data_IF_716590224731
#
_entry.id   IF_716590224731
#
_cell.length_a   1.000
_cell.length_b   1.000
_cell.length_c   1.000
_cell.angle_alpha   90.00
_cell.angle_beta   90.00
_cell.angle_gamma   90.00
#
_symmetry.space_group_name_H-M   'P 1'
#
loop_
_entity.id
_entity.type
_entity.pdbx_description
1 polymer ?
#
# COMPACT_ATOMS: atom_id res chain seq x y z
N UNK A 1 17.70 1.73 24.47
CA UNK A 1 16.37 1.14 25.32
C UNK A 1 15.75 0.26 24.18
N UNK A 2 15.42 -1.24 24.90
CA UNK A 2 14.83 -2.16 24.07
C UNK A 2 13.52 -1.70 23.99
N UNK A 3 12.93 -2.25 22.07
CA UNK A 3 11.88 -2.20 22.32
C UNK A 3 11.32 -3.49 22.12
N UNK A 4 10.12 -3.88 23.15
CA UNK A 4 9.51 -5.23 22.92
C UNK A 4 8.50 -5.22 21.38
N UNK A 5 8.65 -5.90 20.75
CA UNK A 5 7.74 -6.00 20.08
C UNK A 5 6.45 -6.89 20.27
N UNK A 6 5.09 -6.92 20.25
CA UNK A 6 4.09 -6.70 20.82
C UNK A 6 3.18 -8.38 20.15
N UNK A 7 3.21 -9.42 20.48
CA UNK A 7 2.88 -10.71 19.49
C UNK A 7 1.59 -10.61 19.91
N UNK A 8 0.34 -9.96 18.50
CA UNK A 8 -1.36 -10.72 18.56
C UNK A 8 -1.48 -12.40 18.54
N UNK A 9 -2.15 -12.67 19.95
CA UNK A 9 -2.67 -14.06 19.74
C UNK A 9 -3.87 -14.09 19.35
N UNK A 10 -3.48 -14.83 17.84
CA UNK A 10 -4.78 -15.50 17.61
C UNK A 10 -5.00 -16.91 17.93
N UNK A 11 -6.14 -17.12 18.50
CA UNK A 11 -6.77 -17.64 19.07
C UNK A 11 -7.94 -18.62 18.12
N UNK A 12 -7.66 -20.03 17.45
CA UNK A 12 -8.46 -20.68 16.97
C UNK A 12 -9.48 -22.21 17.92
N UNK A 13 -10.39 -21.91 18.47
CA UNK A 13 -10.83 -22.74 18.88
C UNK A 13 -11.13 -23.85 17.88
N UNK A 14 -10.04 -25.50 17.77
CA UNK A 14 -10.47 -26.36 17.11
C UNK A 14 -11.29 -27.24 17.51
N UNK A 15 -12.27 -27.62 17.01
CA UNK A 15 -13.61 -28.58 17.10
C UNK A 15 -12.95 -29.83 17.19
N UNK A 16 -12.51 -30.53 17.94
CA UNK A 16 -12.06 -31.92 17.44
C UNK A 16 -13.00 -33.01 17.15
N UNK A 17 -12.75 -33.31 15.80
CA UNK A 17 -14.14 -34.47 15.89
C UNK A 17 -13.07 -35.80 15.19
N UNK A 18 -13.55 -36.47 16.30
CA UNK A 18 -12.71 -37.77 16.46
C UNK A 18 -13.62 -38.80 14.95
N UNK A 19 -12.80 -39.21 14.11
CA UNK A 19 -13.35 -40.19 13.34
C UNK A 19 -12.32 -41.38 13.25
N UNK A 20 -12.85 -42.68 13.62
CA UNK A 20 -11.54 -43.81 13.58
C UNK A 20 -12.65 -44.46 12.12
N UNK A 21 -11.44 -44.98 11.56
CA UNK A 21 -11.27 -46.53 10.96
C UNK A 21 -10.80 -46.27 9.47
N UNK A 22 -9.68 -47.69 9.72
CA UNK A 22 -9.02 -48.14 9.02
C UNK A 22 -9.27 -48.42 7.19
N UNK A 23 -8.14 -48.50 6.51
CA UNK A 23 -7.48 -49.02 5.50
C UNK A 23 -8.61 -49.42 4.47
N UNK A 24 -9.05 -48.99 3.54
CA UNK A 24 -8.50 -49.97 2.17
C UNK A 24 -9.68 -49.21 0.83
N UNK A 25 -8.75 -48.76 0.45
CA UNK A 25 -9.25 -48.67 -1.78
C UNK A 25 -8.58 -48.30 -2.50
N UNK A 26 -8.39 -48.44 -3.74
CA UNK A 26 -7.72 -48.06 -4.43
C UNK A 26 -8.77 -46.97 -5.42
N UNK A 27 -8.05 -45.93 -6.09
CA UNK A 27 -8.41 -45.22 -7.58
C UNK A 27 -9.03 -43.81 -7.49
N UNK A 28 -8.03 -43.12 -7.69
CA UNK A 28 -8.20 -41.47 -8.60
C UNK A 28 -9.26 -40.97 -8.95
N UNK A 29 -8.44 -39.89 -8.49
CA UNK A 29 -9.15 -38.68 -8.94
C UNK A 29 -10.22 -37.92 -8.29
N UNK A 30 -9.89 -36.90 -7.08
CA UNK A 30 -10.55 -36.04 -6.72
C UNK A 30 -9.94 -34.85 -7.36
N UNK A 31 -10.47 -34.18 -8.27
CA UNK A 31 -10.21 -32.88 -8.51
C UNK A 31 -10.85 -32.17 -7.75
N UNK A 32 -9.91 -31.73 -6.87
CA UNK A 32 -10.15 -30.42 -5.92
C UNK A 32 -10.10 -29.25 -6.85
N UNK A 33 -11.51 -28.83 -6.86
CA UNK A 33 -11.92 -27.64 -7.85
C UNK A 33 -11.68 -26.36 -6.57
N UNK A 34 -10.30 -26.13 -6.24
CA UNK A 34 -10.23 -24.94 -5.68
C UNK A 34 -11.18 -23.87 -6.63
N UNK A 35 -11.95 -23.31 -5.69
CA UNK A 35 -13.03 -22.12 -6.26
C UNK A 35 -11.60 -21.04 -5.75
N UNK A 36 -11.04 -20.85 -6.89
CA UNK A 36 -10.45 -19.38 -6.64
C UNK A 36 -11.68 -18.30 -6.21
N UNK A 37 -11.24 -17.69 -4.93
CA UNK A 37 -11.76 -16.57 -4.62
C UNK A 37 -11.10 -15.79 -4.35
N UNK A 38 -10.90 -15.00 -5.33
CA UNK A 38 -10.30 -13.82 -5.30
C UNK A 38 -10.59 -12.68 -4.22
N UNK A 39 -10.35 -12.46 -3.69
CA UNK A 39 -10.63 -11.51 -2.46
C UNK A 39 -9.47 -11.59 -1.18
N UNK A 40 -8.82 -10.16 -1.59
CA UNK A 40 -7.96 -9.84 -0.56
C UNK A 40 -9.01 -8.48 0.25
N UNK A 41 -9.95 -9.11 0.63
CA UNK A 41 -10.43 -8.38 1.93
C UNK A 41 -10.51 -8.36 3.29
N UNK A 42 -9.38 -7.64 3.94
CA UNK A 42 -8.51 -7.44 5.30
C UNK A 42 -9.58 -7.93 6.44
N UNK A 43 -10.84 -7.46 6.24
CA UNK A 43 -12.33 -7.59 7.03
C UNK A 43 -13.05 -8.07 6.19
N UNK A 44 -14.27 -8.97 6.56
CA UNK A 44 -15.91 -8.97 6.44
C UNK A 44 -16.18 -8.37 7.02
N UNK A 45 -17.68 -8.20 6.43
CA UNK A 45 -18.71 -8.23 7.15
C UNK A 45 -19.28 -8.73 8.22
N UNK A 46 -19.62 -8.30 9.37
CA UNK A 46 -19.93 -9.50 10.27
C UNK A 46 -18.83 -10.03 11.02
N UNK A 47 -17.26 -9.48 10.65
CA UNK A 47 -16.22 -9.92 11.22
C UNK A 47 -16.30 -8.93 12.70
N UNK A 48 -15.70 -9.56 13.55
CA UNK A 48 -15.53 -9.01 15.20
C UNK A 48 -13.86 -8.33 15.20
N UNK A 49 -13.48 -7.42 15.61
CA UNK A 49 -12.10 -6.85 15.91
C UNK A 49 -12.24 -6.41 17.03
N UNK A 50 -11.40 -7.32 18.08
CA UNK A 50 -10.73 -6.75 19.48
C UNK A 50 -9.70 -5.72 19.51
N UNK A 51 -10.21 -4.52 20.25
CA UNK A 51 -9.46 -3.29 20.57
C UNK A 51 -9.16 -3.26 21.79
N UNK A 52 -8.36 -2.88 22.57
CA UNK A 52 -7.85 -2.61 23.51
C UNK A 52 -8.27 -1.06 23.58
N UNK A 53 -9.04 -0.78 24.54
CA UNK A 53 -9.48 1.29 24.97
C UNK A 53 -9.01 1.30 26.01
N UNK A 54 -9.06 2.41 26.48
CA UNK A 54 -8.05 3.20 27.42
C UNK A 54 -9.44 3.21 28.91
N UNK A 55 -10.49 2.77 28.51
CA UNK A 55 -11.25 2.65 29.48
C UNK A 55 -11.30 1.27 30.79
N UNK A 56 -11.58 1.42 31.67
CA UNK A 56 -11.85 0.91 32.92
C UNK A 56 -12.99 -0.09 32.65
N UNK A 57 -13.20 -0.79 34.38
CA UNK A 57 -15.13 -1.42 34.42
C UNK A 57 -15.24 -2.84 33.57
N UNK A 58 -13.66 -3.36 33.31
CA UNK A 58 -14.71 -4.60 32.12
C UNK A 58 -14.56 -3.63 30.40
N UNK A 59 -14.41 -3.00 30.22
CA UNK A 59 -13.98 -1.79 29.13
C UNK A 59 -13.10 -1.83 28.95
N UNK A 60 -11.87 -2.45 29.00
CA UNK A 60 -10.35 -2.01 28.59
C UNK A 60 -10.38 -2.89 27.26
N UNK A 61 -10.99 -3.78 26.98
CA UNK A 61 -10.92 -4.53 25.47
C UNK A 61 -12.65 -4.38 25.05
N UNK A 62 -12.72 -3.93 24.13
CA UNK A 62 -14.35 -4.21 23.46
C UNK A 62 -14.57 -4.57 22.08
N UNK A 63 -15.07 -5.05 21.56
CA UNK A 63 -15.32 -5.83 20.22
C UNK A 63 -15.85 -5.40 19.67
N UNK A 64 -15.45 -4.79 18.21
CA UNK A 64 -16.18 -4.26 17.23
C UNK A 64 -16.96 -4.59 15.96
N UNK A 65 -17.46 -4.34 15.49
CA UNK A 65 -18.31 -5.55 14.15
C UNK A 65 -18.08 -4.92 12.63
N UNK A 66 -17.65 -5.36 11.98
CA UNK A 66 -17.55 -4.72 10.68
C UNK A 66 -18.95 -4.53 9.97
N UNK A 67 -19.32 -3.44 9.93
CA UNK A 67 -20.58 -3.33 9.33
C UNK A 67 -20.72 -2.93 7.46
N UNK A 68 -19.81 -2.53 6.92
CA UNK A 68 -19.44 -1.76 5.92
C UNK A 68 -17.58 -2.47 5.13
N UNK A 69 -17.60 -3.08 4.23
CA UNK A 69 -16.21 -2.98 3.58
C UNK A 69 -15.66 -2.05 2.79
N UNK A 70 -16.59 -1.21 2.45
CA UNK A 70 -16.83 -0.20 1.69
C UNK A 70 -17.30 1.49 2.22
N UNK A 71 -16.98 2.02 3.18
CA UNK A 71 -17.69 2.77 3.84
C UNK A 71 -16.48 4.30 3.59
N UNK A 72 -17.13 5.06 2.52
CA UNK A 72 -16.32 5.74 2.50
C UNK A 72 -14.68 5.33 2.80
N UNK A 73 -13.91 4.51 1.77
CA UNK A 73 -12.67 4.58 1.73
C UNK A 73 -12.49 3.55 2.57
N UNK A 74 -13.09 2.92 3.49
CA UNK A 74 -12.73 1.88 4.45
C UNK A 74 -13.67 0.83 5.51
N UNK A 75 -13.00 0.17 6.15
CA UNK A 75 -13.86 -0.81 7.07
C UNK A 75 -14.67 -0.22 7.84
N UNK A 76 -16.11 0.09 7.82
CA UNK A 76 -16.65 0.89 8.69
C UNK A 76 -17.15 -0.52 9.53
N UNK A 77 -16.68 0.22 11.40
CA UNK A 77 -16.56 -0.90 12.47
C UNK A 77 -17.56 -0.21 13.60
N UNK A 78 -18.35 -1.02 14.46
CA UNK A 78 -19.05 -0.18 15.68
C UNK A 78 -19.24 -1.13 16.74
N UNK A 79 -18.94 -0.90 17.83
CA UNK A 79 -18.75 -1.32 18.99
C UNK A 79 -20.11 -2.59 19.01
N UNK A 80 -19.88 -3.69 19.61
CA UNK A 80 -20.90 -4.27 19.96
C UNK A 80 -21.30 -4.31 20.99
N UNK A 81 -20.77 -3.54 22.10
CA UNK A 81 -21.24 -3.35 23.45
C UNK A 81 -21.64 -1.61 23.41
N UNK A 82 -22.42 -1.28 24.39
CA UNK A 82 -22.07 0.40 24.48
C UNK A 82 -21.54 0.80 25.96
N UNK A 83 -21.11 2.21 25.59
CA UNK A 83 -20.23 2.38 27.00
C UNK A 83 -21.14 2.88 27.80
N UNK A 84 -21.16 2.80 28.85
CA UNK A 84 -22.00 3.32 30.05
C UNK A 84 -21.28 5.07 30.20
N UNK A 85 -22.08 6.02 30.28
CA UNK A 85 -22.26 7.23 30.86
C UNK A 85 -21.57 7.44 31.80
N UNK A 86 -21.18 6.70 32.71
CA UNK A 86 -20.51 6.34 34.35
C UNK A 86 -19.07 6.34 34.09
N UNK A 87 -18.70 6.16 32.61
CA UNK A 87 -17.65 5.83 32.06
C UNK A 87 -17.11 6.90 30.55
N UNK A 88 -18.06 7.58 30.63
CA UNK A 88 -18.04 8.23 29.31
C UNK A 88 -18.57 9.77 29.53
N UNK A 89 -19.46 10.30 28.60
CA UNK A 89 -19.98 12.16 28.62
C UNK A 89 -21.25 11.41 28.19
N UNK A 90 -22.13 12.59 28.34
CA UNK A 90 -23.34 13.11 27.55
C UNK A 90 -23.24 13.38 26.09
N UNK A 91 -24.41 13.42 25.69
CA UNK A 91 -24.31 14.26 24.32
C UNK A 91 -23.46 15.33 24.11
N UNK A 92 -24.78 16.09 25.17
CA UNK A 92 -24.23 18.00 25.36
C UNK A 92 -24.91 18.59 26.38
N UNK A 93 -24.37 19.50 26.60
CA UNK A 93 -24.90 20.26 27.97
C UNK A 93 -26.36 21.14 27.95
N UNK A 94 -26.41 21.27 26.10
CA UNK A 94 -28.17 22.38 25.80
C UNK A 94 -28.34 21.99 24.69
N UNK A 95 -27.06 22.26 23.92
CA UNK A 95 -27.20 22.64 22.21
C UNK A 95 -27.56 20.86 21.42
N UNK A 96 -28.06 20.83 20.15
CA UNK A 96 -28.45 19.82 19.66
C UNK A 96 -27.49 19.45 18.51
N UNK A 97 -26.82 20.81 17.96
CA UNK A 97 -25.27 20.28 17.31
C UNK A 97 -24.12 19.19 17.34
N UNK A 98 -24.08 17.99 16.56
CA UNK A 98 -23.20 17.19 17.09
C UNK A 98 -21.29 17.76 16.84
N UNK A 99 -20.92 18.65 15.93
CA UNK A 99 -20.15 19.42 15.82
C UNK A 99 -19.33 19.60 16.64
N UNK A 100 -20.38 20.75 17.93
CA UNK A 100 -20.08 21.27 18.89
C UNK A 100 -20.22 20.24 20.63
N UNK A 101 -21.02 19.15 20.20
CA UNK A 101 -20.94 18.70 21.41
C UNK A 101 -20.18 17.55 22.59
N UNK A 102 -20.52 17.77 23.39
CA UNK A 102 -19.41 17.15 24.65
C UNK A 102 -19.24 15.61 24.20
N UNK A 103 -19.70 14.93 23.57
CA UNK A 103 -19.73 13.69 23.11
C UNK A 103 -18.60 13.26 21.87
N UNK A 104 -18.93 14.61 20.57
CA UNK A 104 -18.09 14.00 19.67
C UNK A 104 -16.50 14.65 20.78
N UNK A 105 -16.68 15.80 21.15
CA UNK A 105 -14.70 16.06 21.99
C UNK A 105 -14.13 15.19 22.54
N UNK A 106 -15.19 14.04 23.28
CA UNK A 106 -14.75 13.21 24.31
C UNK A 106 -14.04 12.20 23.39
N UNK A 107 -14.99 11.80 22.05
CA UNK A 107 -14.63 10.97 21.26
C UNK A 107 -13.19 11.04 20.69
N UNK A 108 -13.01 11.74 19.73
CA UNK A 108 -11.99 12.34 19.03
C UNK A 108 -10.70 12.91 19.87
N UNK A 109 -11.00 13.49 21.35
CA UNK A 109 -9.90 13.84 22.10
C UNK A 109 -9.53 13.15 22.98
N UNK A 110 -10.11 12.35 23.34
CA UNK A 110 -9.74 11.20 24.25
C UNK A 110 -10.04 9.86 24.37
N UNK A 111 -10.85 9.38 23.55
CA UNK A 111 -11.29 8.03 23.39
C UNK A 111 -10.31 7.54 22.03
N UNK A 112 -10.36 8.53 21.04
CA UNK A 112 -9.69 7.74 19.81
C UNK A 112 -7.96 6.88 20.20
N UNK A 113 -7.58 8.09 20.64
CA UNK A 113 -5.83 8.16 21.34
C UNK A 113 -5.68 6.48 21.85
N UNK A 114 -6.71 6.19 22.56
CA UNK A 114 -6.41 5.30 23.56
C UNK A 114 -6.55 3.71 23.16
N UNK A 115 -7.26 3.84 21.84
CA UNK A 115 -7.31 2.68 20.82
C UNK A 115 -6.48 2.02 20.09
N UNK A 116 -6.14 0.16 20.60
CA UNK A 116 -5.32 -0.38 19.95
C UNK A 116 -5.13 -0.34 18.55
N UNK A 117 -5.71 0.30 17.94
CA UNK A 117 -6.16 1.00 16.65
C UNK A 117 -5.75 2.15 16.07
N UNK A 118 -5.45 2.75 16.91
CA UNK A 118 -5.27 4.25 16.85
C UNK A 118 -4.30 5.28 15.54
N UNK A 119 -3.89 4.57 15.18
CA UNK A 119 -2.75 4.53 14.31
C UNK A 119 -3.35 4.22 12.60
N UNK A 120 -4.29 3.39 12.72
CA UNK A 120 -4.93 2.71 11.56
C UNK A 120 -6.73 3.40 11.33
N UNK A 121 -6.91 4.28 12.06
CA UNK A 121 -8.15 5.12 12.25
C UNK A 121 -8.12 6.13 11.09
N UNK A 122 -9.04 5.82 9.75
CA UNK A 122 -9.31 6.70 8.85
C UNK A 122 -10.03 7.72 9.14
N UNK A 123 -9.68 9.24 9.28
CA UNK A 123 -10.42 10.13 9.63
C UNK A 123 -11.48 10.48 8.65
N UNK A 124 -12.56 10.53 9.17
CA UNK A 124 -14.22 11.08 8.13
C UNK A 124 -14.66 12.45 8.21
N UNK A 125 -14.81 12.78 6.91
CA UNK A 125 -15.57 14.14 7.24
C UNK A 125 -16.83 13.70 7.34
N UNK A 126 -17.82 14.20 8.23
CA UNK A 126 -19.13 13.92 8.48
C UNK A 126 -19.94 15.12 8.08
N UNK A 127 -21.10 14.90 7.35
CA UNK A 127 -22.23 15.77 7.00
C UNK A 127 -22.64 17.22 7.77
N UNK A 128 -22.88 16.23 9.01
CA UNK A 128 -23.49 17.14 9.86
C UNK A 128 -22.89 18.19 10.51
N UNK A 129 -21.42 18.03 10.37
CA UNK A 129 -20.23 18.92 10.84
C UNK A 129 -20.20 20.30 10.09
N UNK A 130 -20.36 21.19 10.15
CA UNK A 130 -19.98 22.36 9.33
C UNK A 130 -18.42 22.97 9.58
N UNK A 131 -17.72 22.25 10.28
CA UNK A 131 -15.86 22.85 10.34
C UNK A 131 -15.30 22.29 8.93
N UNK A 132 -14.28 22.00 9.66
CA UNK A 132 -12.62 21.16 8.75
C UNK A 132 -12.21 20.13 9.43
N UNK A 133 -12.80 19.98 10.57
CA UNK A 133 -12.78 18.61 11.21
C UNK A 133 -12.84 17.45 10.71
N UNK A 134 -12.07 16.15 10.49
CA UNK A 134 -12.66 14.51 10.14
C UNK A 134 -12.03 14.06 11.16
N UNK A 135 -13.33 13.30 11.55
CA UNK A 135 -13.22 12.36 12.91
C UNK A 135 -12.96 10.97 12.90
N UNK A 136 -12.28 10.63 13.98
CA UNK A 136 -11.57 9.29 13.92
C UNK A 136 -13.12 8.19 14.61
N UNK A 137 -13.41 8.68 15.53
CA UNK A 137 -14.28 8.18 16.21
C UNK A 137 -15.52 8.87 16.46
N UNK A 138 -17.00 8.08 15.86
CA UNK A 138 -18.27 9.00 15.82
C UNK A 138 -19.59 8.26 15.91
N UNK A 139 -20.08 8.58 16.67
CA UNK A 139 -21.60 7.86 16.51
C UNK A 139 -21.99 8.00 15.33
N UNK A 140 -22.91 6.96 14.88
CA UNK A 140 -23.71 6.44 13.89
C UNK A 140 -24.58 7.68 13.75
N UNK A 141 -25.19 7.74 12.72
CA UNK A 141 -25.99 8.67 12.41
C UNK A 141 -27.19 8.06 12.58
N UNK A 142 -28.72 8.43 12.35
CA UNK A 142 -29.90 8.06 12.36
C UNK A 142 -30.10 7.17 10.99
N UNK A 143 -29.69 7.90 9.94
CA UNK A 143 -29.17 7.28 8.31
C UNK A 143 -28.73 5.30 8.66
N UNK A 144 -27.94 5.97 9.69
CA UNK A 144 -26.76 4.75 9.07
C UNK A 144 -27.56 3.20 10.22
N UNK A 145 -27.80 3.83 11.50
CA UNK A 145 -28.46 2.86 12.24
C UNK A 145 -29.60 1.90 11.69
N UNK A 146 -30.75 3.04 10.70
CA UNK A 146 -31.83 2.63 9.90
C UNK A 146 -31.23 1.80 8.66
N UNK A 147 -29.90 2.20 7.65
CA UNK A 147 -30.04 1.31 7.04
C UNK A 147 -30.27 0.07 7.20
N UNK A 148 -30.78 -0.64 5.76
CA UNK A 148 -31.18 -2.06 5.64
C UNK A 148 -29.83 -2.93 5.84
N UNK A 149 -28.65 -3.09 5.13
CA UNK A 149 -27.41 -3.49 5.89
C UNK A 149 -27.33 -3.52 7.21
N UNK A 150 -27.27 -2.51 7.64
CA UNK A 150 -26.94 -2.33 9.49
C UNK A 150 -27.76 -2.81 10.50
N UNK A 151 -28.55 -2.44 9.96
CA UNK A 151 -29.95 -3.01 11.30
C UNK A 151 -30.21 -3.82 11.98
N UNK A 152 -29.73 -4.68 11.39
CA UNK A 152 -28.62 -6.37 12.51
C UNK A 152 -28.37 -5.82 13.59
N UNK A 153 -27.19 -5.48 13.37
CA UNK A 153 -26.29 -5.01 14.43
C UNK A 153 -26.41 -3.66 14.94
N UNK A 154 -27.32 -2.44 14.45
CA UNK A 154 -27.02 -1.30 14.81
C UNK A 154 -28.65 -1.29 16.13
N UNK A 155 -29.27 -2.14 15.66
CA UNK A 155 -30.80 -2.33 16.10
C UNK A 155 -30.94 -3.67 16.66
N UNK A 156 -29.72 -4.37 16.91
CA UNK A 156 -29.79 -5.48 18.03
C UNK A 156 -30.58 -5.40 19.23
N UNK A 157 -30.78 -5.99 19.97
CA UNK A 157 -31.46 -5.89 21.24
C UNK A 157 -30.65 -6.14 22.45
N UNK A 158 -29.75 -5.52 23.14
CA UNK A 158 -29.09 -5.53 24.37
C UNK A 158 -29.42 -5.23 25.55
N UNK A 159 -29.26 -6.07 26.37
CA UNK A 159 -29.29 -5.88 28.05
C UNK A 159 -28.35 -4.84 28.54
N UNK A 160 -29.78 -3.88 29.13
CA UNK A 160 -28.89 -2.76 29.72
C UNK A 160 -27.91 -3.07 30.56
N UNK A 161 -26.91 -3.02 30.64
CA UNK A 161 -25.86 -2.78 31.97
C UNK A 161 -26.10 -1.03 32.53
N UNK A 162 -25.61 -1.11 34.22
CA UNK A 162 -25.48 0.26 35.26
C UNK A 162 -26.69 0.95 34.65
N UNK A 163 -28.00 1.19 33.93
CA UNK A 163 -29.13 2.50 34.10
C UNK A 163 -29.19 2.56 32.80
N UNK A 164 -28.20 2.30 31.87
CA UNK A 164 -28.01 2.40 30.80
C UNK A 164 -29.57 1.70 29.76
N UNK A 165 -30.30 2.76 29.17
CA UNK A 165 -31.56 2.07 28.22
C UNK A 165 -30.89 2.33 26.68
N UNK A 166 -30.00 3.47 26.69
CA UNK A 166 -30.00 4.15 25.26
C UNK A 166 -28.56 4.12 25.04
N UNK A 167 -28.33 4.62 23.38
CA UNK A 167 -27.07 5.43 22.98
C UNK A 167 -27.67 6.20 21.64
N UNK A 168 -26.47 7.53 21.85
CA UNK A 168 -26.76 8.10 21.08
C UNK A 168 -25.78 8.13 19.47
N UNK A 169 -27.48 8.19 18.50
CA UNK A 169 -26.96 8.89 17.31
C UNK A 169 -26.02 10.45 17.14
N UNK A 170 -25.63 10.75 16.37
CA UNK A 170 -25.10 12.34 15.68
C UNK A 170 -26.31 12.83 15.20
N UNK A 171 -27.49 12.49 14.93
CA UNK A 171 -28.85 13.39 13.89
C UNK A 171 -29.73 14.04 15.42
N UNK A 172 -29.64 15.22 14.59
CA UNK A 172 -30.20 16.34 16.16
C UNK A 172 -31.73 16.16 15.42
N UNK A 173 -32.54 16.46 16.09
CA UNK A 173 -34.11 16.27 16.06
C UNK A 173 -34.43 18.06 15.22
N UNK A 174 -34.70 17.83 14.22
CA UNK A 174 -35.61 19.38 13.35
C UNK A 174 -36.20 19.84 14.42
N UNK A 175 -36.35 20.87 13.86
CA UNK A 175 -37.22 21.87 14.67
C UNK A 175 -37.51 21.91 16.40
N UNK A 176 -35.87 21.72 16.86
CA UNK A 176 -35.76 21.72 18.80
C UNK A 176 -34.68 21.83 18.59
N UNK A 177 -34.06 22.82 19.44
CA UNK A 177 -32.12 22.98 19.93
C UNK A 177 -32.11 22.69 21.00
N UNK A 178 -32.80 21.14 21.20
CA UNK A 178 -31.86 20.39 22.56
C UNK A 178 -32.30 19.16 22.68
N UNK A 179 -32.54 18.61 21.22
CA UNK A 179 -32.88 16.97 21.42
C UNK A 179 -32.30 16.39 20.01
N UNK A 180 -31.70 15.14 20.07
CA UNK A 180 -30.70 14.05 19.39
C UNK A 180 -31.79 12.88 19.02
N UNK A 181 -31.66 12.26 18.34
CA UNK A 181 -32.22 10.94 18.30
C UNK A 181 -31.29 9.87 18.99
N UNK A 182 -31.87 8.70 19.11
CA UNK A 182 -31.10 7.82 20.23
C UNK A 182 -32.02 6.58 19.63
N UNK A 183 -30.71 5.22 19.64
CA UNK A 183 -30.85 4.01 20.19
C UNK A 183 -31.93 3.59 21.18
N UNK A 184 -33.13 2.79 21.64
CA UNK A 184 -33.21 2.12 22.69
C UNK A 184 -32.83 0.56 22.70
N UNK A 185 -32.30 0.06 24.36
CA UNK A 185 -32.50 -1.46 24.51
C UNK A 185 -33.12 -2.20 23.71
N UNK A 186 -34.33 -2.12 23.15
CA UNK A 186 -35.02 -2.78 22.43
C UNK A 186 -34.84 -2.65 20.80
N UNK A 187 -33.78 -1.86 20.54
CA UNK A 187 -33.91 -1.66 19.12
C UNK A 187 -34.35 -0.64 18.44
N UNK A 188 -35.68 -0.01 19.08
CA UNK A 188 -36.08 1.34 18.89
C UNK A 188 -35.60 2.67 18.76
N UNK A 189 -35.59 3.24 17.51
CA UNK A 189 -35.04 4.58 17.84
C UNK A 189 -36.03 5.88 18.02
N UNK A 190 -35.60 6.89 19.04
CA UNK A 190 -36.13 7.77 19.32
C UNK A 190 -35.56 9.24 19.62
N UNK A 191 -36.15 10.06 19.52
CA UNK A 191 -35.33 11.23 20.22
C UNK A 191 -35.66 11.44 21.78
N UNK A 192 -34.72 12.11 22.05
CA UNK A 192 -34.55 12.69 23.70
C UNK A 192 -33.38 13.79 23.84
N UNK A 193 -33.95 15.14 24.72
CA UNK A 193 -33.26 15.88 25.04
C UNK A 193 -31.79 15.57 25.17
N UNK A 194 -30.86 16.23 25.15
CA UNK A 194 -29.42 15.92 24.38
C UNK A 194 -28.43 16.15 25.62
N UNK A 195 -29.24 16.69 27.25
CA UNK A 195 -28.60 16.65 28.51
C UNK A 195 -29.45 15.72 29.37
N UNK A 196 -29.85 14.47 28.85
CA UNK A 196 -29.93 12.94 28.94
C UNK A 196 -29.00 11.95 29.42
N UNK A 197 -28.38 12.04 31.02
CA UNK A 197 -27.44 11.40 31.42
C UNK A 197 -27.43 9.69 31.59
N UNK A 198 -28.60 9.15 31.00
CA UNK A 198 -29.13 7.68 31.23
C UNK A 198 -28.69 7.34 29.71
N UNK A 199 -28.09 7.54 28.73
CA UNK A 199 -28.12 7.32 27.09
C UNK A 199 -26.38 7.28 27.67
N UNK A 200 -25.81 6.12 27.52
CA UNK A 200 -24.49 5.62 26.45
C UNK A 200 -23.53 6.14 25.32
N UNK A 201 -22.79 5.62 24.96
CA UNK A 201 -22.13 5.95 23.48
C UNK A 201 -21.70 4.68 22.85
N UNK A 202 -21.82 4.60 21.23
CA UNK A 202 -21.60 3.05 21.35
C UNK A 202 -20.73 4.00 19.85
N UNK A 203 -19.77 3.56 19.71
CA UNK A 203 -18.82 3.74 19.39
C UNK A 203 -18.24 3.63 17.89
N UNK A 204 -18.27 4.10 16.70
CA UNK A 204 -18.26 3.46 15.53
C UNK A 204 -16.87 4.17 14.87
N UNK A 205 -16.01 3.45 14.65
CA UNK A 205 -14.71 3.98 13.69
C UNK A 205 -14.65 3.60 12.58
N UNK A 206 -13.51 4.42 11.49
CA UNK A 206 -13.46 3.47 10.06
C UNK A 206 -11.66 2.93 9.58
N UNK A 207 -11.51 1.93 9.82
CA UNK A 207 -10.09 1.37 9.13
C UNK A 207 -10.23 1.50 8.13
N UNK A 208 -9.05 2.64 7.60
CA UNK A 208 -8.72 2.76 6.25
C UNK A 208 -8.96 0.97 5.29
N UNK A 209 -9.15 0.88 4.26
CA UNK A 209 -8.48 0.32 3.25
C UNK A 209 -7.08 0.23 3.58
N UNK A 210 -6.30 -0.85 3.54
CA UNK A 210 -4.67 -0.82 3.43
C UNK A 210 -4.46 0.40 1.66
N UNK A 211 -4.60 1.71 2.02
CA UNK A 211 -4.05 2.25 0.92
C UNK A 211 -2.81 1.78 0.35
N UNK A 212 -2.58 1.77 -1.19
CA UNK A 212 -1.35 0.99 -1.77
C UNK A 212 -0.28 1.69 -0.92
N UNK A 213 0.37 1.18 -0.10
CA UNK A 213 1.28 2.25 0.75
C UNK A 213 1.23 3.90 0.42
N UNK A 214 0.30 4.47 0.47
CA UNK A 214 1.13 5.54 0.80
C UNK A 214 1.48 6.16 2.26
N UNK A 215 2.73 5.05 2.42
CA UNK A 215 2.80 5.55 3.82
C UNK A 215 3.00 7.28 4.41
N UNK A 216 3.04 8.02 5.61
CA UNK A 216 3.02 8.91 5.42
C UNK A 216 4.76 9.02 5.06
N UNK A 217 4.70 10.28 4.47
CA UNK A 217 6.00 10.76 2.91
C UNK A 217 7.32 9.24 3.44
N UNK A 218 7.22 8.39 2.76
CA UNK A 218 8.54 7.11 2.79
C UNK A 218 9.75 7.66 1.98
N UNK A 219 10.45 8.89 2.92
CA UNK A 219 11.97 9.21 2.46
C UNK A 219 12.69 7.93 2.55
N UNK A 220 12.96 7.84 1.19
CA UNK A 220 14.54 7.02 0.43
C UNK A 220 15.37 7.51 1.35
N UNK A 221 16.66 7.01 1.27
CA UNK A 221 18.00 6.69 1.29
C UNK A 221 18.53 6.14 0.23
N UNK A 222 20.28 6.00 0.14
CA UNK A 222 20.64 6.15 -0.99
C UNK A 222 21.04 4.50 0.17
N UNK A 223 20.95 3.28 -0.73
CA UNK A 223 21.14 2.05 0.00
C UNK A 223 19.88 1.49 0.46
N UNK A 224 18.65 1.89 0.79
CA UNK A 224 17.40 1.05 1.35
C UNK A 224 16.99 0.18 0.26
N UNK A 225 16.42 -0.63 0.70
CA UNK A 225 15.82 -1.78 -0.72
C UNK A 225 14.16 -1.59 -0.64
N UNK A 226 14.15 -2.24 -1.56
CA UNK A 226 12.82 -2.81 -2.20
C UNK A 226 12.37 -4.32 -2.83
N UNK A 227 11.71 -5.02 -2.96
CA UNK A 227 10.90 -6.15 -3.72
C UNK A 227 10.43 -6.20 -4.34
N UNK A 228 10.88 -6.47 -5.98
CA UNK A 228 9.48 -6.76 -7.04
C UNK A 228 9.37 -7.94 -7.94
N UNK A 229 8.21 -8.38 -8.10
CA UNK A 229 8.24 -9.68 -8.64
C UNK A 229 8.20 -9.70 -10.20
N UNK A 230 8.89 -9.87 -11.04
CA UNK A 230 8.95 -9.96 -12.25
C UNK A 230 8.91 -11.13 -12.89
N UNK A 231 8.04 -11.46 -14.08
CA UNK A 231 7.83 -13.06 -14.51
C UNK A 231 7.71 -14.21 -13.54
N UNK A 232 7.26 -13.80 -12.47
CA UNK A 232 7.01 -15.09 -11.29
C UNK A 232 8.04 -15.18 -9.98
N UNK A 233 9.63 -14.11 -10.50
CA UNK A 233 10.73 -14.56 -9.60
C UNK A 233 10.88 -13.05 -8.85
N UNK A 234 11.04 -13.28 -7.94
CA UNK A 234 11.43 -11.78 -6.75
C UNK A 234 12.76 -11.41 -7.26
N UNK A 235 12.72 -10.09 -6.99
CA UNK A 235 13.91 -9.61 -7.25
C UNK A 235 14.23 -8.39 -6.51
N UNK A 236 15.63 -8.16 -5.59
CA UNK A 236 15.82 -6.96 -4.73
C UNK A 236 16.13 -5.90 -5.36
N UNK A 237 16.06 -4.61 -5.64
CA UNK A 237 15.86 -3.30 -6.14
C UNK A 237 16.38 -2.24 -4.80
N UNK A 238 17.66 -1.73 -5.59
CA UNK A 238 18.13 -0.70 -4.08
C UNK A 238 18.19 0.77 -4.48
N UNK A 239 17.57 1.47 -3.87
CA UNK A 239 18.06 3.12 -3.83
C UNK A 239 19.40 3.26 -4.43
N UNK A 240 19.21 4.05 -5.07
CA UNK A 240 20.89 4.53 -5.94
C UNK A 240 21.02 6.10 -6.11
N UNK A 241 20.01 6.71 -5.98
CA UNK A 241 19.36 8.42 -6.15
C UNK A 241 18.02 8.64 -5.24
N UNK A 242 18.20 9.19 -4.09
CA UNK A 242 16.69 9.49 -3.28
C UNK A 242 15.69 10.41 -3.94
N UNK A 243 16.81 11.30 -4.89
CA UNK A 243 16.37 12.79 -5.27
C UNK A 243 16.98 12.45 -7.17
N UNK A 244 16.09 11.24 -8.04
CA UNK A 244 16.33 11.32 -9.12
C UNK A 244 15.87 12.58 -9.86
N UNK A 245 16.29 12.68 -10.70
CA UNK A 245 15.59 13.68 -12.43
C UNK A 245 15.66 12.48 -13.68
N UNK A 246 14.76 12.42 -13.97
CA UNK A 246 14.06 11.94 -15.35
C UNK A 246 14.53 12.61 -16.65
N UNK A 247 14.56 11.77 -17.83
CA UNK A 247 14.77 12.08 -18.78
C UNK A 247 14.54 13.32 -19.35
N UNK A 248 13.45 13.96 -18.82
CA UNK A 248 12.71 15.37 -19.06
C UNK A 248 12.90 16.70 -18.25
N UNK A 249 13.98 16.39 -17.16
CA UNK A 249 14.56 17.04 -16.12
C UNK A 249 13.06 16.98 -15.24
N UNK A 250 12.57 16.13 -14.86
CA UNK A 250 11.37 16.43 -13.76
C UNK A 250 12.06 15.49 -12.35
N UNK A 251 11.97 16.26 -11.56
CA UNK A 251 12.43 15.42 -9.97
C UNK A 251 10.80 14.26 -10.02
N UNK A 252 11.35 13.39 -9.96
CA UNK A 252 9.90 12.44 -9.98
C UNK A 252 9.63 11.54 -8.92
N UNK A 253 11.09 11.31 -8.11
CA UNK A 253 10.94 10.40 -6.80
C UNK A 253 12.24 9.71 -6.72
N UNK A 254 12.72 8.19 -6.04
CA UNK A 254 13.98 7.93 -5.10
C UNK A 254 14.07 6.66 -6.58
N UNK A 255 15.10 6.73 -7.36
CA UNK A 255 15.76 5.45 -8.33
C UNK A 255 16.13 4.47 -7.27
N UNK A 256 15.52 2.92 -7.95
CA UNK A 256 15.51 2.09 -7.57
C UNK A 256 16.55 1.33 -8.80
N UNK A 257 17.75 0.52 -8.30
CA UNK A 257 18.49 -0.22 -9.88
C UNK A 257 18.18 -1.67 -8.89
N UNK A 258 18.20 -2.98 -9.90
CA UNK A 258 17.80 -3.92 -9.37
C UNK A 258 19.54 -4.64 -8.93
N UNK A 259 19.80 -5.34 -7.55
CA UNK A 259 20.78 -5.66 -7.27
C UNK A 259 21.12 -6.48 -8.43
N UNK A 260 20.38 -7.71 -9.16
CA UNK A 260 21.36 -8.97 -9.82
C UNK A 260 20.98 -8.59 -11.06
N UNK A 261 21.74 -8.66 -12.10
CA UNK A 261 20.92 -9.19 -13.54
C UNK A 261 20.64 -10.45 -13.56
N UNK A 262 19.28 -10.32 -14.64
CA UNK A 262 18.38 -10.71 -15.30
C UNK A 262 18.54 -11.03 -16.50
N UNK A 263 19.18 -12.64 -16.76
CA UNK A 263 19.65 -13.01 -17.45
C UNK A 263 19.04 -12.93 -18.86
N UNK A 264 19.71 -13.23 -20.14
CA UNK A 264 19.07 -12.91 -21.49
C UNK A 264 18.59 -13.93 -21.98
N UNK A 265 18.59 -15.45 -21.17
CA UNK A 265 17.60 -16.27 -21.56
C UNK A 265 16.17 -16.14 -20.94
N UNK A 266 15.70 -15.10 -19.99
CA UNK A 266 14.65 -14.80 -20.22
C UNK A 266 13.96 -13.81 -20.58
N UNK A 267 14.71 -12.73 -20.84
CA UNK A 267 14.29 -11.32 -21.69
C UNK A 267 15.71 -10.93 -22.72
N UNK A 268 15.81 -10.71 -23.99
CA UNK A 268 16.65 -10.19 -25.08
C UNK A 268 16.07 -8.46 -24.98
N UNK A 269 17.17 -7.63 -25.64
CA UNK A 269 16.58 -6.44 -26.15
C UNK A 269 15.56 -6.33 -27.04
N UNK A 270 15.75 -7.09 -28.41
CA UNK A 270 15.09 -6.61 -29.23
C UNK A 270 15.91 -7.69 -30.17
N UNK A 271 15.04 -8.47 -31.37
CA UNK A 271 15.00 -9.16 -32.40
C UNK A 271 15.83 -8.74 -33.24
N UNK A 272 15.72 -7.21 -33.51
CA UNK A 272 16.81 -6.36 -34.60
C UNK A 272 16.88 -4.72 -35.13
N UNK A 273 16.34 -4.50 -33.90
CA UNK A 273 16.07 -2.48 -33.50
C UNK A 273 16.61 -2.30 -32.17
N UNK A 274 17.06 -1.34 -32.72
CA UNK A 274 17.93 -0.74 -31.02
C UNK A 274 17.31 0.50 -30.55
N UNK A 275 15.81 0.85 -31.12
CA UNK A 275 14.35 1.57 -30.30
C UNK A 275 14.24 1.12 -29.14
N UNK A 276 14.44 1.45 -28.36
CA UNK A 276 13.79 1.28 -27.09
C UNK A 276 12.40 1.73 -26.88
N UNK A 277 11.98 2.75 -27.71
CA UNK A 277 10.39 3.35 -27.75
C UNK A 277 9.66 2.14 -28.54
N UNK A 278 10.19 1.05 -29.14
CA UNK A 278 9.10 -0.15 -29.73
C UNK A 278 9.94 -1.58 -29.37
N UNK A 279 11.02 -1.56 -28.66
CA UNK A 279 11.67 -2.60 -27.98
C UNK A 279 10.73 -3.61 -27.40
N UNK A 280 10.71 -4.76 -27.72
CA UNK A 280 9.84 -6.22 -26.83
C UNK A 280 10.65 -6.15 -25.25
N UNK A 281 11.57 -5.63 -25.11
CA UNK A 281 11.96 -5.85 -24.13
C UNK A 281 11.06 -4.86 -22.99
N UNK A 282 10.99 -3.73 -23.47
CA UNK A 282 10.88 -2.62 -22.88
C UNK A 282 9.32 -3.15 -22.73
N UNK A 283 8.54 -3.51 -23.29
CA UNK A 283 7.06 -3.98 -23.35
C UNK A 283 6.75 -5.18 -22.27
N UNK A 284 7.61 -6.39 -22.48
CA UNK A 284 8.17 -7.31 -21.46
C UNK A 284 7.95 -6.33 -19.74
N UNK A 285 8.99 -5.51 -19.73
CA UNK A 285 9.56 -5.06 -19.04
C UNK A 285 7.92 -4.32 -17.61
N UNK A 286 7.38 -3.53 -19.00
CA UNK A 286 5.99 -3.16 -17.94
C UNK A 286 4.73 -4.26 -17.94
N UNK A 287 4.90 -5.55 -18.31
CA UNK A 287 3.35 -6.01 -18.56
C UNK A 287 3.84 -7.32 -17.60
N UNK A 288 5.13 -7.46 -17.46
CA UNK A 288 5.61 -8.61 -16.57
C UNK A 288 6.22 -8.37 -14.76
N UNK A 289 5.53 -7.14 -14.53
CA UNK A 289 5.74 -6.45 -13.52
C UNK A 289 4.70 -6.69 -12.30
N UNK A 290 4.43 -7.48 -11.36
CA UNK A 290 3.31 -8.03 -10.77
C UNK A 290 2.77 -7.20 -9.63
N UNK A 291 3.50 -6.17 -9.23
CA UNK A 291 3.00 -5.31 -8.12
C UNK A 291 4.03 -3.87 -8.60
N UNK A 292 2.99 -2.95 -9.04
CA UNK A 292 3.23 -1.77 -9.25
C UNK A 292 3.59 -0.36 -8.12
N UNK A 293 2.82 -1.04 -7.03
CA UNK A 293 2.30 -0.17 -6.21
C UNK A 293 3.81 0.51 -5.37
N UNK A 294 3.64 2.21 -4.81
CA UNK A 294 4.70 2.91 -5.03
C UNK A 294 5.50 3.35 -5.73
N UNK A 295 5.46 2.65 -7.31
CA UNK A 295 5.79 3.09 -8.03
C UNK A 295 5.61 4.23 -8.98
N UNK A 296 6.20 5.50 -9.21
CA UNK A 296 5.92 6.73 -10.48
C UNK A 296 6.51 6.29 -11.70
N UNK A 297 5.37 6.91 -13.14
CA UNK A 297 6.01 6.51 -14.20
C UNK A 297 7.33 7.67 -14.35
N UNK A 298 8.00 7.63 -14.60
CA UNK A 298 9.31 8.12 -15.23
C UNK A 298 9.51 8.16 -16.55
N UNK A 299 9.69 9.16 -17.18
CA UNK A 299 10.02 10.01 -18.64
C UNK A 299 11.36 8.92 -18.54
N UNK A 300 11.57 8.27 -19.88
CA UNK A 300 12.50 7.36 -19.97
C UNK A 300 12.96 7.64 -21.99
N UNK A 301 12.54 9.29 -22.08
CA UNK A 301 12.83 8.66 -23.69
C UNK A 301 14.41 9.48 -23.85
N UNK A 302 14.36 8.74 -25.22
CA UNK A 302 15.88 8.89 -25.80
C UNK A 302 15.62 9.52 -26.71
N UNK A 303 16.06 10.79 -26.57
CA UNK A 303 16.47 12.24 -27.27
C UNK A 303 18.22 12.01 -27.50
N UNK A 304 19.21 10.96 -27.34
CA UNK A 304 20.19 11.20 -28.19
C UNK A 304 20.87 9.97 -28.44
N UNK A 305 22.09 9.50 -29.26
CA UNK A 305 22.67 8.70 -29.19
C UNK A 305 24.43 8.48 -29.12
N UNK A 306 24.85 7.78 -29.44
CA UNK A 306 26.33 8.23 -28.51
C UNK A 306 27.51 7.00 -29.42
N UNK A 307 28.36 7.66 -29.88
CA UNK A 307 29.85 7.00 -30.33
C UNK A 307 30.76 6.73 -29.47
N UNK A 308 31.48 5.71 -28.78
CA UNK A 308 32.21 5.26 -28.13
C UNK A 308 32.47 4.58 -27.45
N UNK A 309 33.44 4.07 -26.58
CA UNK A 309 33.02 2.94 -25.11
C UNK A 309 34.54 3.95 -24.21
N UNK A 310 33.85 2.98 -22.97
CA UNK A 310 34.78 3.04 -21.72
C UNK A 310 35.55 2.27 -21.84
N UNK A 311 36.58 2.04 -20.79
CA UNK A 311 37.87 1.13 -20.68
C UNK A 311 37.71 1.12 -18.79
N UNK A 312 37.99 -0.65 -18.37
CA UNK A 312 39.02 -0.23 -16.96
C UNK A 312 37.85 -0.37 -15.92
N UNK A 313 36.84 -0.45 -15.93
CA UNK A 313 35.87 -0.23 -14.90
C UNK A 313 35.78 1.16 -14.89
N UNK A 314 36.11 2.14 -15.81
CA UNK A 314 36.15 3.37 -15.51
C UNK A 314 35.36 4.05 -16.78
N UNK A 315 33.91 4.86 -16.47
CA UNK A 315 33.16 5.63 -17.67
C UNK A 315 33.60 6.92 -17.51
N UNK A 316 33.84 8.21 -18.73
CA UNK A 316 33.86 8.95 -18.55
C UNK A 316 33.06 9.88 -19.32
N UNK A 317 32.63 10.96 -19.67
CA UNK A 317 31.54 11.36 -20.38
C UNK A 317 32.77 11.48 -21.63
N UNK A 318 34.04 12.23 -21.42
CA UNK A 318 34.95 12.35 -22.98
C UNK A 318 34.91 11.29 -23.70
N UNK A 319 34.74 10.04 -22.75
CA UNK A 319 35.17 8.75 -23.75
C UNK A 319 34.10 8.76 -25.09
N UNK A 320 32.83 9.61 -24.88
CA UNK A 320 31.61 9.32 -25.42
C UNK A 320 31.47 10.60 -26.41
N UNK A 321 31.19 10.55 -27.71
CA UNK A 321 30.52 11.57 -28.61
C UNK A 321 28.96 11.71 -28.49
N UNK A 322 28.49 12.57 -27.49
CA UNK A 322 26.82 12.83 -27.76
C UNK A 322 26.12 13.19 -29.31
N UNK A 323 25.44 13.02 -29.95
CA UNK A 323 24.49 13.13 -30.88
C UNK A 323 22.98 13.01 -30.84
N UNK A 324 22.26 14.21 -30.58
CA UNK A 324 20.66 14.44 -30.57
C UNK A 324 20.23 13.50 -31.22
N UNK A 325 18.79 13.38 -31.19
CA UNK A 325 17.55 13.10 -31.79
C UNK A 325 16.35 13.37 -31.51
N UNK A 326 15.82 13.52 -32.30
CA UNK A 326 14.17 13.22 -31.91
C UNK A 326 13.77 12.45 -30.94
N UNK A 327 13.54 12.02 -29.82
CA UNK A 327 13.25 10.91 -29.20
C UNK A 327 11.34 11.14 -29.43
N UNK A 328 10.76 10.03 -28.94
CA UNK A 328 9.05 10.23 -28.81
C UNK A 328 8.90 10.25 -27.62
N UNK A 329 8.41 10.66 -26.84
CA UNK A 329 7.98 10.74 -25.54
C UNK A 329 7.40 9.74 -25.07
N UNK A 330 8.10 8.81 -24.27
CA UNK A 330 7.14 7.64 -23.04
C UNK A 330 7.76 7.66 -22.02
N UNK A 331 7.03 6.90 -21.23
CA UNK A 331 6.95 7.41 -19.42
C UNK A 331 7.19 5.68 -19.06
N UNK A 332 7.78 5.30 -18.41
CA UNK A 332 8.08 3.67 -17.94
C UNK A 332 8.17 3.29 -16.68
N UNK A 333 7.53 2.34 -15.68
CA UNK A 333 7.24 1.97 -14.52
C UNK A 333 9.11 1.29 -14.33
N UNK A 334 9.09 -0.10 -15.34
CA UNK A 334 10.36 -0.02 -15.39
C UNK A 334 10.80 -0.10 -16.67
N UNK A 335 12.39 0.06 -16.32
CA UNK A 335 13.19 0.51 -17.43
C UNK A 335 14.95 0.17 -17.69
N UNK A 336 15.40 0.10 -18.52
CA UNK A 336 17.04 -0.11 -18.36
C UNK A 336 17.45 1.27 -17.99
N UNK A 337 18.55 1.34 -17.72
CA UNK A 337 19.58 3.02 -17.42
C UNK A 337 19.73 3.51 -18.72
N UNK A 338 19.59 4.68 -19.12
CA UNK A 338 20.42 5.32 -20.50
C UNK A 338 21.94 5.30 -20.56
N UNK A 339 22.73 5.74 -20.97
CA UNK A 339 24.18 5.78 -21.10
C UNK A 339 24.10 7.31 -20.20
N UNK A 340 23.48 8.31 -20.23
CA UNK A 340 23.42 9.43 -19.55
C UNK A 340 23.54 9.17 -17.95
N UNK A 341 22.24 8.17 -17.70
CA UNK A 341 22.37 7.87 -16.23
C UNK A 341 23.41 6.92 -16.16
N UNK A 342 23.86 6.34 -16.70
CA UNK A 342 25.39 5.02 -16.96
C UNK A 342 26.49 6.30 -16.43
N UNK A 343 26.62 7.40 -16.91
CA UNK A 343 27.40 8.18 -16.57
C UNK A 343 27.44 8.77 -14.86
N UNK A 344 25.85 9.25 -15.08
CA UNK A 344 26.06 10.04 -13.47
C UNK A 344 25.32 8.64 -12.29
N UNK A 345 25.45 7.81 -12.61
CA UNK A 345 25.90 6.63 -11.78
C UNK A 345 27.09 5.61 -11.51
N UNK A 346 28.01 5.81 -12.29
CA UNK A 346 29.04 5.07 -12.61
C UNK A 346 29.41 4.32 -11.39
N UNK A 347 29.70 4.35 -10.33
CA UNK A 347 30.16 3.85 -8.96
C UNK A 347 29.40 2.49 -8.86
N UNK A 348 27.90 2.38 -9.33
CA UNK A 348 27.20 1.57 -9.31
C UNK A 348 27.13 0.07 -10.39
N UNK A 349 27.33 0.39 -11.36
CA UNK A 349 27.47 -0.48 -12.73
C UNK A 349 27.90 -1.48 -12.59
N UNK A 350 29.22 -1.75 -11.92
CA UNK A 350 29.61 -3.26 -12.10
C UNK A 350 29.38 -3.92 -9.99
N UNK A 351 28.67 -3.35 -9.44
CA UNK A 351 28.20 -3.95 -8.08
C UNK A 351 26.52 -3.89 -7.96
N UNK A 352 26.65 -5.53 -7.87
CA UNK A 352 25.97 -6.38 -7.45
C UNK A 352 25.50 -7.08 -6.38
N UNK A 353 24.39 -7.59 -5.63
CA UNK A 353 24.14 -8.07 -4.68
C UNK A 353 24.47 -6.89 -2.99
N UNK A 354 24.55 -5.27 -3.89
CA UNK A 354 25.17 -4.82 -2.21
C UNK A 354 26.33 -4.79 -2.50
N UNK A 355 27.24 -4.81 -2.57
CA UNK A 355 28.86 -5.28 -3.03
C UNK A 355 29.12 -3.56 -2.60
N UNK A 356 30.11 -3.47 -1.69
CA UNK A 356 30.87 -2.12 -1.59
C UNK A 356 32.08 -1.56 -2.72
N UNK A 357 32.64 -2.83 -3.26
CA UNK A 357 33.47 -3.20 -4.16
C UNK A 357 32.61 -3.08 -5.34
N UNK A 358 33.11 -2.86 -6.72
CA UNK A 358 32.52 -4.13 -7.81
C UNK A 358 33.17 -5.18 -8.07
N UNK A 359 32.45 -6.12 -8.02
CA UNK A 359 31.81 -7.48 -8.13
C UNK A 359 31.41 -8.07 -9.50
N UNK A 360 30.59 -7.60 -10.26
CA UNK A 360 30.46 -8.02 -11.26
C UNK A 360 31.97 -8.08 -12.67
N UNK A 361 32.25 -9.07 -12.22
CA UNK A 361 34.07 -9.59 -12.79
C UNK A 361 34.03 -10.80 -13.43
N UNK A 362 32.94 -11.70 -13.37
CA UNK A 362 32.55 -13.10 -13.60
C UNK A 362 31.57 -12.91 -14.88
N UNK A 363 31.47 -13.28 -16.11
CA UNK A 363 30.45 -13.89 -17.00
C UNK A 363 29.82 -15.27 -16.49
N UNK A 364 28.52 -15.13 -16.25
CA UNK A 364 27.28 -16.60 -16.78
C UNK A 364 27.26 -16.77 -18.00
N UNK A 365 26.78 -17.47 -18.87
CA UNK A 365 26.12 -17.89 -19.91
C UNK A 365 25.49 -16.74 -20.86
N UNK A 366 24.69 -16.40 -19.31
CA UNK A 366 23.25 -15.05 -20.17
C UNK A 366 23.29 -13.96 -19.00
N UNK A 367 24.86 -13.70 -18.78
CA UNK A 367 24.84 -12.67 -17.66
C UNK A 367 26.03 -12.25 -17.98
N UNK A 368 26.53 -12.22 -19.57
CA UNK A 368 28.04 -10.85 -19.87
C UNK A 368 27.87 -9.84 -19.84
N UNK A 369 26.54 -9.18 -19.85
CA UNK A 369 26.35 -7.70 -19.35
C UNK A 369 24.90 -7.52 -19.20
N UNK A 370 24.55 -5.91 -19.14
CA UNK A 370 23.03 -5.87 -19.22
C UNK A 370 23.05 -4.70 -20.35
N UNK A 371 22.00 -4.34 -20.68
CA UNK A 371 21.49 -3.78 -21.63
C UNK A 371 21.65 -1.84 -20.89
N UNK A 372 21.82 -1.03 -21.76
CA UNK A 372 21.35 0.10 -21.31
C UNK A 372 20.26 0.45 -22.81
N UNK A 373 19.31 1.06 -22.31
CA UNK A 373 18.15 1.75 -23.83
C UNK A 373 18.52 2.52 -24.38
N UNK A 374 20.35 3.01 -24.57
CA UNK A 374 20.60 3.71 -25.68
C UNK A 374 21.08 3.13 -26.88
N UNK A 375 20.86 3.72 -27.92
CA UNK A 375 21.39 3.37 -29.07
C UNK A 375 22.56 3.92 -29.22
N UNK A 376 23.39 3.33 -30.14
CA UNK A 376 24.90 3.36 -30.59
C UNK A 376 24.63 4.61 -32.01
N UNK A 377 25.20 5.40 -32.52
CA UNK A 377 24.95 6.12 -33.13
C UNK A 377 25.66 5.72 -34.80
N UNK A 378 26.12 4.72 -34.92
CA UNK A 378 26.34 4.05 -36.08
C UNK A 378 25.79 2.53 -35.76
N UNK A 379 24.83 1.89 -36.97
CA UNK A 379 24.18 0.46 -36.70
C UNK A 379 23.00 1.08 -36.21
N UNK A 380 22.16 0.33 -36.80
CA UNK A 380 20.26 0.11 -36.71
C UNK A 380 20.00 -0.82 -35.29
N UNK A 381 21.47 -1.93 -35.27
CA UNK A 381 21.20 -2.68 -34.49
C UNK A 381 21.90 -2.83 -33.11
N UNK A 382 22.63 -1.81 -33.05
CA UNK A 382 23.63 -1.52 -31.99
C UNK A 382 23.20 -0.85 -30.34
N UNK A 383 22.80 -1.56 -29.59
CA UNK A 383 22.65 -1.05 -28.42
C UNK A 383 23.75 -0.96 -27.43
N UNK A 384 24.07 0.06 -26.45
CA UNK A 384 24.53 -0.20 -25.49
C UNK A 384 24.86 -0.83 -24.14
N UNK A 385 25.63 -1.16 -24.11
CA UNK A 385 25.58 -2.47 -23.00
C UNK A 385 26.97 -2.24 -21.91
N UNK A 386 26.81 -2.32 -20.30
CA UNK A 386 27.29 -2.71 -19.68
C UNK A 386 27.93 -3.78 -19.63
N UNK A 387 29.13 -4.42 -19.45
CA UNK A 387 29.65 -5.93 -19.72
C UNK A 387 30.54 -6.19 -18.44
N UNK A 388 30.52 -7.41 -18.22
CA UNK A 388 31.08 -7.72 -17.25
C UNK A 388 33.05 -7.82 -17.55
N UNK A 389 33.54 -7.12 -18.56
CA UNK A 389 34.60 -7.12 -18.39
C UNK A 389 35.22 -5.36 -18.46
N UNK A 390 34.55 -5.23 -17.35
CA UNK A 390 34.75 -3.52 -17.26
C UNK A 390 34.05 -2.42 -18.49
N UNK A 391 33.38 -2.88 -19.21
CA UNK A 391 33.55 -1.81 -20.30
C UNK A 391 31.47 -1.44 -20.59
N UNK A 392 31.78 -0.08 -20.85
CA UNK A 392 30.32 0.45 -21.22
C UNK A 392 30.66 0.87 -22.78
N UNK A 393 30.04 -0.52 -24.18
CA UNK A 393 30.12 -0.46 -25.28
C UNK A 393 28.65 -1.10 -25.86
N UNK A 394 29.07 -0.31 -27.24
CA UNK A 394 27.75 -0.82 -28.14
C UNK A 394 28.14 -2.59 -28.00
N UNK A 395 26.98 -3.26 -28.42
CA UNK A 395 26.80 -4.54 -28.41
C UNK A 395 25.46 -5.15 -29.21
N UNK A 396 25.68 -5.85 -30.28
CA UNK A 396 24.10 -6.31 -30.81
C UNK A 396 22.97 -6.51 -30.27
N UNK A 397 21.41 -5.59 -30.70
CA UNK A 397 20.85 -6.12 -29.37
C UNK A 397 20.37 -7.66 -29.59
N UNK A 398 20.75 -8.43 -30.71
CA UNK A 398 20.06 -10.10 -30.51
C UNK A 398 21.07 -10.90 -29.69
N UNK A 399 22.12 -10.15 -28.78
CA UNK A 399 23.11 -11.16 -28.27
C UNK A 399 21.97 -11.57 -26.84
N UNK A 400 21.83 -12.86 -27.21
CA UNK A 400 21.32 -13.89 -25.89
C UNK A 400 22.06 -13.64 -24.64
N UNK A 401 23.58 -13.30 -24.78
CA UNK A 401 24.01 -13.42 -23.54
C UNK A 401 24.22 -12.32 -22.38
N UNK A 402 23.91 -11.23 -23.04
CA UNK A 402 23.73 -9.84 -22.27
C UNK A 402 21.87 -9.84 -21.48
N UNK A 403 21.70 -9.55 -20.10
CA UNK A 403 20.74 -9.45 -19.47
C UNK A 403 20.30 -7.92 -19.30
N UNK A 404 19.38 -7.76 -18.74
CA UNK A 404 18.91 -6.74 -17.92
C UNK A 404 19.18 -6.26 -16.35
N UNK A 405 19.37 -5.16 -16.40
CA UNK A 405 19.50 -4.67 -14.94
C UNK A 405 18.25 -3.46 -14.82
N UNK A 406 17.11 -3.53 -14.60
CA UNK A 406 15.77 -2.77 -15.07
C UNK A 406 16.72 -1.79 -13.50
N UNK A 407 15.40 -0.69 -13.58
CA UNK A 407 15.24 0.44 -12.47
C UNK A 407 13.65 1.02 -12.37
N UNK A 408 13.20 1.26 -11.23
CA UNK A 408 12.23 2.06 -11.25
C UNK A 408 12.43 3.27 -10.61
N UNK A 409 11.43 3.81 -10.32
CA UNK A 409 11.23 5.43 -9.78
C UNK A 409 10.09 5.29 -8.21
N UNK A 410 10.57 5.16 -7.22
CA UNK A 410 9.76 5.18 -5.85
C UNK A 410 9.12 6.67 -5.77
N UNK A 411 8.02 6.51 -4.96
CA UNK A 411 7.09 7.88 -4.48
C UNK A 411 8.30 8.56 -3.42
N UNK A 412 8.47 9.93 -3.67
CA UNK A 412 9.42 10.60 -2.71
C UNK A 412 8.56 11.52 -2.25
N UNK A 413 8.67 12.10 -0.50
CA UNK A 413 7.62 13.22 -0.43
C UNK A 413 8.86 14.49 0.46
#
# INVERSE_FOLDING_TARGET
MRRRGIYVKRSHAAAAIVVACSVFSFLLGFSVQAAEQDSWERFQEGESLAVETGLSDGFSTMNFICLDTDYRGGYLFIAEDVIPYSLSTRYAASDNAYGTSDVRTWLNQYYADTLSVADELLPIKLEETDDSVSDRVFCLSEDEVKHAAYKEWTRKKWTPQRGMRYYWTRTARENTSNQAYLVQYNGQVASSRVSLTEAGIRPAFVIGHEAPDTGQGRIWYEGDTQERTIDGKTYVFRCIDPNYCDSGSNRVGALFLCDSIIGGDVCQFDESLNAWEAADLRTWLNEEVENTEGMVLAETTINSTYAGKSSNYQISEKKFTKRNRQGQKIEDQLFCLSLDEALRYANYLWKLDGAATDNFTLAGSHAMGYWLRTPAARGDHLAYAVTYDGLVSPQEVDNDRIGIRPAFVAVQE
#
